data_IF_551034036474
#
_entry.id   IF_551034036474
#
_cell.length_a   1.000
_cell.length_b   1.000
_cell.length_c   1.000
_cell.angle_alpha   90.00
_cell.angle_beta   90.00
_cell.angle_gamma   90.00
#
_symmetry.space_group_name_H-M   'P 1'
#
loop_
_entity.id
_entity.type
_entity.pdbx_description
1 polymer ?
#
# COMPACT_ATOMS: atom_id res chain seq x y z
N UNK A 1 -25.28 -13.18 5.81
CA UNK A 1 -24.01 -13.26 5.54
C UNK A 1 -23.46 -12.32 6.14
N UNK A 2 -22.01 -13.67 7.15
CA UNK A 2 -21.20 -12.21 7.59
C UNK A 2 -19.95 -11.90 7.04
N UNK A 3 -19.59 -10.42 7.17
CA UNK A 3 -18.22 -10.18 6.75
C UNK A 3 -17.46 -9.49 7.64
N UNK A 4 -16.34 -9.60 7.99
CA UNK A 4 -15.50 -9.50 8.85
C UNK A 4 -14.53 -7.51 8.61
N UNK A 5 -14.97 -6.67 9.62
CA UNK A 5 -14.33 -5.54 8.96
C UNK A 5 -13.90 -4.75 9.73
N UNK A 6 -12.75 -3.84 9.95
CA UNK A 6 -11.89 -3.29 10.82
C UNK A 6 -12.71 -1.68 10.88
N UNK A 7 -13.10 -1.34 11.96
CA UNK A 7 -13.51 0.07 11.91
C UNK A 7 -12.14 0.66 13.45
N UNK A 8 -11.34 1.46 12.35
CA UNK A 8 -10.87 2.37 13.22
C UNK A 8 -9.61 1.69 14.12
N UNK A 9 -9.89 1.73 15.60
CA UNK A 9 -9.12 1.05 16.98
C UNK A 9 -9.23 -0.44 17.43
N UNK A 10 -11.03 -0.40 16.89
CA UNK A 10 -11.78 -1.73 16.76
C UNK A 10 -11.08 -3.18 16.56
N UNK A 11 -10.77 -4.16 17.06
CA UNK A 11 -10.60 -5.56 16.71
C UNK A 11 -11.66 -6.01 15.67
N UNK A 12 -12.27 -5.61 14.79
CA UNK A 12 -13.12 -5.76 13.87
C UNK A 12 -14.47 -6.21 14.16
N UNK A 13 -15.33 -5.91 13.37
CA UNK A 13 -16.63 -5.72 13.97
C UNK A 13 -17.77 -6.82 12.44
N UNK A 14 -18.93 -7.00 12.96
CA UNK A 14 -19.48 -8.23 11.60
C UNK A 14 -20.31 -7.02 10.97
N UNK A 15 -20.64 -7.26 9.77
CA UNK A 15 -21.51 -6.18 8.57
C UNK A 15 -22.26 -7.21 8.25
N UNK A 16 -23.79 -7.25 8.02
CA UNK A 16 -24.89 -8.07 7.13
C UNK A 16 -24.92 -8.07 5.93
N UNK A 17 -24.65 -8.61 5.17
CA UNK A 17 -24.72 -8.66 3.72
C UNK A 17 -26.17 -9.07 3.30
N UNK A 18 -26.60 -7.57 2.43
CA UNK A 18 -28.16 -7.48 1.84
C UNK A 18 -28.18 -8.18 0.27
N UNK A 19 -29.63 -8.41 0.84
CA UNK A 19 -29.64 -8.89 -1.17
C UNK A 19 -29.23 -7.64 -2.06
N UNK A 20 -28.68 -7.94 -3.59
CA UNK A 20 -28.19 -7.23 -3.96
C UNK A 20 -26.70 -6.47 -3.64
N UNK A 21 -26.51 -6.36 -2.34
CA UNK A 21 -24.93 -6.23 -2.55
C UNK A 21 -23.52 -7.15 -3.42
N UNK A 22 -22.88 -6.36 -3.39
CA UNK A 22 -21.31 -7.20 -4.30
C UNK A 22 -20.29 -7.22 -3.82
N UNK A 23 -19.63 -8.22 -4.07
CA UNK A 23 -18.22 -8.30 -3.36
C UNK A 23 -17.45 -8.04 -4.68
N UNK A 24 -16.56 -7.12 -4.34
CA UNK A 24 -15.18 -6.86 -5.47
C UNK A 24 -14.63 -7.62 -4.99
N UNK A 25 -14.06 -9.21 -5.74
CA UNK A 25 -13.04 -10.08 -5.19
C UNK A 25 -12.13 -9.77 -6.41
N UNK A 26 -11.07 -9.68 -6.67
CA UNK A 26 -9.89 -9.65 -7.93
C UNK A 26 -9.82 -11.61 -7.52
N UNK A 27 -10.99 -12.26 -7.48
CA UNK A 27 -10.42 -13.63 -7.43
C UNK A 27 -9.74 -14.37 -7.67
N UNK A 28 -8.78 -13.61 -8.80
CA UNK A 28 -7.33 -14.76 -9.34
C UNK A 28 -6.37 -13.97 -8.13
N UNK A 29 -5.79 -12.90 -7.43
CA UNK A 29 -5.15 -12.24 -6.58
C UNK A 29 -5.77 -12.80 -5.11
N UNK A 30 -7.14 -13.08 -4.72
CA UNK A 30 -8.03 -12.91 -3.66
C UNK A 30 -7.40 -15.00 -3.59
N UNK A 31 -7.42 -15.35 -4.61
CA UNK A 31 -7.42 -17.12 -4.51
C UNK A 31 -6.14 -17.22 -4.32
N UNK A 32 -4.78 -16.31 -4.83
CA UNK A 32 -3.65 -16.05 -4.09
C UNK A 32 -3.60 -15.76 -2.79
N UNK A 33 -4.56 -15.65 -2.10
CA UNK A 33 -4.27 -14.97 -0.58
C UNK A 33 -4.36 -16.02 0.92
N UNK A 34 -3.57 -16.24 1.55
CA UNK A 34 -3.28 -17.24 1.80
C UNK A 34 -4.21 -17.44 3.01
N UNK A 35 -5.51 -18.25 3.41
CA UNK A 35 -6.61 -18.74 3.83
C UNK A 35 -5.74 -18.80 5.39
N UNK A 36 -5.97 -17.83 6.26
CA UNK A 36 -5.69 -17.57 8.02
C UNK A 36 -7.00 -19.06 8.28
N UNK A 37 -6.52 -20.12 8.61
CA UNK A 37 -7.07 -20.76 9.26
C UNK A 37 -7.37 -20.38 10.70
N UNK A 38 -8.32 -19.87 10.92
CA UNK A 38 -8.94 -19.75 12.27
C UNK A 38 -9.50 -21.10 13.08
N UNK A 39 -8.88 -21.43 13.80
CA UNK A 39 -9.20 -22.61 14.89
C UNK A 39 -9.76 -22.16 15.82
N UNK A 40 -11.03 -22.11 15.78
CA UNK A 40 -12.15 -21.64 16.99
C UNK A 40 -12.67 -23.44 17.58
N UNK A 41 -12.32 -23.38 18.74
CA UNK A 41 -12.64 -24.37 19.95
C UNK A 41 -14.00 -24.06 20.34
N UNK A 42 -15.39 -24.51 20.01
CA UNK A 42 -16.63 -24.73 20.28
C UNK A 42 -16.61 -24.83 21.72
N UNK A 43 -17.25 -24.65 22.34
CA UNK A 43 -17.36 -25.05 23.98
C UNK A 43 -18.63 -26.46 23.98
N UNK A 44 -18.30 -26.84 24.73
CA UNK A 44 -18.93 -28.39 24.80
C UNK A 44 -20.12 -29.00 25.06
N UNK A 45 -20.49 -29.59 23.78
CA UNK A 45 -21.92 -29.92 23.88
C UNK A 45 -21.60 -31.31 23.71
N UNK A 46 -20.82 -32.74 23.85
CA UNK A 46 -21.49 -34.16 24.58
C UNK A 46 -21.80 -34.95 22.89
N UNK A 47 -20.70 -34.48 21.66
CA UNK A 47 -20.99 -35.05 20.25
C UNK A 47 -19.48 -34.88 19.91
N UNK A 48 -18.91 -35.74 19.31
CA UNK A 48 -17.69 -36.15 19.03
C UNK A 48 -17.01 -34.92 18.15
N UNK A 49 -15.77 -34.66 17.92
CA UNK A 49 -15.15 -33.41 17.68
C UNK A 49 -15.03 -33.77 16.24
N UNK A 50 -15.44 -32.57 15.39
CA UNK A 50 -15.13 -31.87 14.35
C UNK A 50 -14.18 -30.48 14.29
N UNK A 51 -12.91 -30.56 14.59
CA UNK A 51 -12.32 -29.18 14.12
C UNK A 51 -12.92 -28.77 12.83
N UNK A 52 -14.08 -27.81 12.94
CA UNK A 52 -14.07 -26.63 11.99
C UNK A 52 -13.39 -25.35 11.45
N UNK A 53 -12.21 -26.21 10.76
CA UNK A 53 -11.75 -24.56 9.84
C UNK A 53 -12.57 -23.82 9.24
N UNK A 54 -12.26 -22.87 9.45
CA UNK A 54 -13.08 -21.24 8.63
C UNK A 54 -11.77 -21.00 7.79
N UNK A 55 -11.76 -21.16 6.34
CA UNK A 55 -10.96 -20.20 5.85
C UNK A 55 -11.60 -18.84 5.14
N UNK A 56 -10.78 -17.27 5.97
CA UNK A 56 -10.80 -16.32 5.63
C UNK A 56 -10.14 -15.97 4.26
N UNK A 57 -11.00 -14.91 3.54
CA UNK A 57 -10.09 -14.67 2.07
C UNK A 57 -10.36 -12.84 2.78
N UNK A 58 -9.20 -12.13 2.26
CA UNK A 58 -9.40 -10.83 2.18
C UNK A 58 -9.89 -10.52 0.93
N UNK A 59 -11.38 -9.47 1.60
CA UNK A 59 -11.87 -8.96 0.14
C UNK A 59 -13.03 -7.94 0.55
N UNK A 60 -13.34 -7.20 -0.65
CA UNK A 60 -13.41 -5.48 -0.67
C UNK A 60 -15.34 -5.58 -1.00
N UNK A 61 -16.34 -5.23 -0.38
CA UNK A 61 -17.42 -5.35 -0.04
C UNK A 61 -18.06 -3.95 -0.39
N UNK A 62 -19.09 -3.60 -1.74
CA UNK A 62 -19.91 -2.96 -2.20
C UNK A 62 -21.23 -2.61 -0.79
N UNK A 63 -21.37 -1.87 -0.75
CA UNK A 63 -22.41 -1.79 -0.52
C UNK A 63 -23.83 -1.23 -1.16
N UNK A 64 -24.90 -1.41 -1.60
CA UNK A 64 -25.55 -1.43 -2.51
C UNK A 64 -26.55 0.15 -2.48
N UNK A 65 -26.56 -0.15 -1.06
CA UNK A 65 -27.73 0.96 -0.52
C UNK A 65 -27.29 2.62 -0.56
N UNK A 66 -25.94 2.75 0.26
CA UNK A 66 -25.29 4.02 0.24
C UNK A 66 -23.84 3.83 -1.10
N UNK A 67 -23.59 3.08 -1.47
CA UNK A 67 -22.28 2.59 -2.55
C UNK A 67 -21.21 3.08 -1.56
N UNK A 68 -21.32 2.13 -0.02
CA UNK A 68 -19.67 2.27 0.80
C UNK A 68 -19.09 0.74 -0.01
N UNK A 69 -18.08 1.06 0.58
CA UNK A 69 -16.96 0.48 0.11
C UNK A 69 -16.22 -0.34 1.85
N UNK A 70 -16.52 -1.87 2.38
CA UNK A 70 -16.43 -1.89 3.61
C UNK A 70 -14.85 -3.11 2.99
N UNK A 71 -13.96 -3.21 3.77
CA UNK A 71 -12.47 -3.88 3.63
C UNK A 71 -12.45 -5.07 4.75
N UNK A 72 -12.03 -6.37 4.85
CA UNK A 72 -11.50 -6.91 5.66
C UNK A 72 -11.99 -8.81 5.30
N UNK A 73 -12.44 -9.77 6.02
CA UNK A 73 -12.37 -11.09 5.83
C UNK A 73 -13.92 -11.58 5.41
N UNK A 74 -13.55 -12.16 4.58
CA UNK A 74 -14.72 -12.75 4.57
C UNK A 74 -14.64 -14.09 4.40
N UNK A 75 -15.60 -15.40 4.91
CA UNK A 75 -15.78 -16.68 5.09
C UNK A 75 -15.51 -17.34 3.61
N UNK A 76 -14.67 -18.68 3.66
CA UNK A 76 -15.18 -19.36 2.16
C UNK A 76 -16.63 -19.71 1.56
N UNK A 77 -17.14 -20.50 2.61
CA UNK A 77 -18.64 -20.37 2.43
C UNK A 77 -19.42 -19.78 1.68
N UNK A 78 -19.20 -18.38 2.28
CA UNK A 78 -19.92 -17.36 2.43
C UNK A 78 -19.80 -16.53 1.03
N UNK A 79 -18.34 -16.39 0.43
CA UNK A 79 -17.85 -16.17 -0.69
C UNK A 79 -18.59 -17.29 -1.52
N UNK A 80 -18.44 -18.33 -1.81
CA UNK A 80 -19.03 -19.48 -2.66
C UNK A 80 -20.63 -19.31 -2.98
N UNK A 81 -21.41 -18.36 -2.45
CA UNK A 81 -22.66 -18.01 -2.36
C UNK A 81 -22.71 -16.40 -3.11
N UNK A 82 -21.60 -16.23 -3.41
CA UNK A 82 -21.49 -14.73 -3.54
C UNK A 82 -22.05 -14.65 -5.56
N UNK A 83 -22.14 -13.62 -5.99
CA UNK A 83 -22.18 -13.86 -6.89
C UNK A 83 -20.28 -13.33 -7.60
N UNK A 84 -19.85 -13.58 -8.64
CA UNK A 84 -18.43 -12.93 -8.52
C UNK A 84 -18.85 -12.18 -9.60
N UNK A 85 -18.36 -10.75 -9.76
CA UNK A 85 -17.87 -9.85 -10.29
C UNK A 85 -17.37 -10.02 -11.58
N UNK A 86 -17.67 -9.71 -12.74
CA UNK A 86 -17.04 -10.29 -13.53
C UNK A 86 -16.02 -8.79 -14.36
N UNK A 87 -14.42 -9.39 -13.68
CA UNK A 87 -13.39 -8.59 -13.96
C UNK A 87 -13.67 -7.33 -14.40
N UNK A 88 -13.86 -5.76 -13.83
CA UNK A 88 -14.09 -4.67 -14.36
C UNK A 88 -12.91 -4.41 -15.07
N UNK A 89 -12.51 -4.14 -16.57
CA UNK A 89 -11.29 -4.00 -16.94
C UNK A 89 -11.15 -2.88 -16.02
N UNK A 90 -9.67 -3.27 -15.81
CA UNK A 90 -8.54 -2.62 -14.91
C UNK A 90 -8.16 -1.22 -15.12
N UNK A 91 -8.09 -0.31 -15.15
CA UNK A 91 -8.25 1.40 -16.14
C UNK A 91 -6.64 1.07 -16.24
N UNK A 92 -6.40 1.34 -17.76
CA UNK A 92 -4.94 1.20 -18.34
C UNK A 92 -3.84 2.54 -17.01
N UNK A 93 -2.53 1.67 -17.04
CA UNK A 93 -1.79 2.95 -16.57
C UNK A 93 -1.36 3.49 -16.84
N UNK A 94 -1.42 4.24 -18.31
CA UNK A 94 -1.12 5.20 -19.04
C UNK A 94 -2.08 6.38 -18.89
N UNK A 95 -3.57 5.73 -19.04
CA UNK A 95 -4.86 6.56 -18.59
C UNK A 95 -4.85 7.40 -17.48
N UNK A 96 -4.29 6.76 -16.56
CA UNK A 96 -4.08 6.96 -14.83
C UNK A 96 -3.01 8.42 -14.89
N UNK A 97 -2.02 8.32 -15.81
CA UNK A 97 -1.01 8.74 -15.27
C UNK A 97 -1.14 10.06 -16.32
N UNK A 98 -1.70 9.83 -17.50
CA UNK A 98 -2.50 10.89 -18.50
C UNK A 98 -3.50 11.87 -18.29
N UNK A 99 -4.06 11.26 -16.98
CA UNK A 99 -5.61 11.97 -16.39
C UNK A 99 -5.38 13.66 -16.16
N UNK A 100 -6.34 14.25 -16.76
CA UNK A 100 -6.13 15.57 -16.01
C UNK A 100 -6.48 15.62 -14.99
N UNK A 101 -6.15 16.10 -13.99
CA UNK A 101 -5.32 16.20 -12.86
C UNK A 101 -6.05 17.60 -12.07
N UNK A 102 -6.25 18.02 -11.35
CA UNK A 102 -6.46 19.21 -10.45
C UNK A 102 -4.81 19.69 -10.35
N UNK A 103 -4.84 21.12 -11.04
CA UNK A 103 -3.21 21.45 -11.22
C UNK A 103 -3.05 22.01 -9.60
N UNK A 104 -3.79 22.27 -8.35
CA UNK A 104 -3.10 22.38 -7.23
C UNK A 104 -2.67 21.14 -6.23
N UNK A 105 -2.76 20.43 -7.06
CA UNK A 105 -2.34 18.68 -6.50
C UNK A 105 -0.70 18.78 -7.14
N UNK A 106 0.15 17.89 -5.86
CA UNK A 106 1.67 17.40 -6.47
C UNK A 106 1.00 16.17 -6.38
N UNK A 107 1.26 15.62 -7.56
CA UNK A 107 0.98 13.84 -7.35
C UNK A 107 2.53 13.09 -8.15
N UNK A 108 2.67 12.20 -6.56
CA UNK A 108 4.13 11.70 -7.51
C UNK A 108 3.95 10.08 -7.59
N UNK A 109 3.88 9.58 -8.94
CA UNK A 109 3.84 8.51 -9.56
C UNK A 109 4.70 6.98 -9.58
N UNK A 110 4.71 5.99 -8.41
CA UNK A 110 5.40 4.86 -8.58
C UNK A 110 4.88 4.16 -9.22
N UNK A 111 5.08 3.74 -10.49
CA UNK A 111 4.98 2.21 -11.48
C UNK A 111 5.77 1.77 -11.73
N UNK A 112 5.55 0.40 -11.15
CA UNK A 112 6.58 -0.76 -10.94
C UNK A 112 6.04 -1.83 -11.92
N UNK A 113 7.17 -2.16 -12.19
CA UNK A 113 7.02 -4.12 -12.76
C UNK A 113 5.91 -4.58 -12.03
N UNK A 114 5.46 -5.69 -12.61
CA UNK A 114 4.47 -6.31 -12.42
C UNK A 114 4.88 -7.48 -11.17
N UNK A 115 5.60 -7.49 -11.49
CA UNK A 115 6.32 -8.78 -10.45
C UNK A 115 7.74 -8.32 -9.77
N UNK A 116 7.13 -7.03 -9.41
CA UNK A 116 8.15 -6.09 -8.54
C UNK A 116 9.45 -6.34 -8.39
N UNK A 117 10.56 -7.32 -9.21
CA UNK A 117 11.30 -7.86 -9.20
C UNK A 117 12.82 -6.61 -9.45
N UNK A 118 12.67 -5.43 -10.19
CA UNK A 118 13.03 -4.48 -10.69
C UNK A 118 12.72 -3.32 -10.04
N UNK A 119 13.80 -2.24 -9.96
CA UNK A 119 13.25 -0.67 -9.45
C UNK A 119 11.73 -0.49 -10.23
N UNK A 120 11.08 0.20 -9.39
CA UNK A 120 9.79 1.23 -10.11
C UNK A 120 10.46 2.56 -10.34
N UNK A 121 9.81 3.07 -11.33
CA UNK A 121 10.26 4.42 -11.57
C UNK A 121 9.03 5.21 -11.00
N UNK A 122 9.72 6.36 -10.23
CA UNK A 122 8.83 7.26 -9.39
C UNK A 122 9.46 8.65 -10.49
N UNK A 123 7.74 9.61 -10.30
CA UNK A 123 8.05 10.55 -11.25
C UNK A 123 7.07 11.98 -10.17
N UNK A 124 6.90 12.98 -10.26
CA UNK A 124 6.14 13.88 -9.73
C UNK A 124 5.69 14.75 -11.02
N UNK A 125 4.11 15.09 -10.88
CA UNK A 125 3.16 16.25 -11.45
C UNK A 125 3.25 17.01 -10.64
N UNK A 126 2.97 18.38 -10.75
CA UNK A 126 2.56 19.38 -10.69
C UNK A 126 1.81 20.43 -11.55
N UNK A 127 1.12 21.35 -11.08
CA UNK A 127 0.53 21.97 -11.66
C UNK A 127 0.12 20.94 -13.40
N UNK A 128 -0.65 20.19 -13.39
CA UNK A 128 -0.75 19.68 -14.63
C UNK A 128 0.46 19.33 -15.38
N UNK A 129 1.83 19.56 -14.42
CA UNK A 129 3.22 19.18 -15.53
C UNK A 129 3.64 18.39 -15.74
N UNK A 130 4.92 17.42 -15.81
CA UNK A 130 5.67 16.77 -15.02
C UNK A 130 6.93 17.45 -14.60
N UNK A 131 7.45 17.25 -13.21
CA UNK A 131 8.81 18.01 -12.98
C UNK A 131 9.99 17.49 -13.99
N UNK A 132 10.45 18.32 -14.40
CA UNK A 132 11.66 18.29 -15.18
C UNK A 132 12.95 18.41 -14.46
N UNK A 133 14.16 17.47 -14.74
CA UNK A 133 15.17 17.56 -13.74
C UNK A 133 16.20 18.53 -14.25
N UNK A 134 16.85 19.66 -13.95
CA UNK A 134 16.85 21.03 -13.67
C UNK A 134 18.49 20.53 -14.55
N UNK A 135 19.19 19.68 -14.64
CA UNK A 135 20.54 18.96 -15.33
C UNK A 135 20.37 18.86 -16.49
N UNK A 136 19.60 18.17 -16.76
CA UNK A 136 19.24 17.40 -18.64
C UNK A 136 17.94 18.08 -18.98
N UNK A 137 16.91 18.36 -18.34
CA UNK A 137 15.84 19.36 -18.72
C UNK A 137 14.82 18.30 -19.28
N UNK A 138 15.13 16.60 -19.00
CA UNK A 138 14.13 15.58 -19.08
C UNK A 138 13.27 15.56 -17.86
N UNK A 139 12.02 14.61 -17.83
CA UNK A 139 11.00 14.44 -16.93
C UNK A 139 12.09 13.54 -16.00
N UNK A 140 11.71 14.14 -14.62
CA UNK A 140 12.16 13.31 -13.68
C UNK A 140 11.87 12.04 -13.57
N UNK A 141 12.97 11.50 -13.10
CA UNK A 141 12.52 10.47 -12.64
C UNK A 141 13.94 9.39 -11.72
N UNK A 142 13.33 8.76 -10.72
CA UNK A 142 13.89 8.16 -9.24
C UNK A 142 13.18 6.33 -9.30
N UNK A 143 14.77 5.77 -9.51
CA UNK A 143 14.39 3.94 -8.98
C UNK A 143 13.87 4.12 -7.67
N UNK A 144 12.84 3.55 -8.22
CA UNK A 144 12.78 2.80 -5.82
C UNK A 144 12.31 1.44 -5.94
N UNK A 145 12.33 0.87 -5.30
CA UNK A 145 12.61 -0.71 -4.34
C UNK A 145 11.14 -0.63 -3.68
N UNK A 146 9.65 -0.65 -4.30
CA UNK A 146 8.68 -1.33 -3.55
C UNK A 146 8.45 -2.96 -3.35
N UNK A 147 9.73 -3.41 -3.21
CA UNK A 147 9.15 -5.15 -2.95
C UNK A 147 9.63 -5.24 -1.18
N UNK A 148 9.08 -6.16 -0.87
CA UNK A 148 8.85 -7.40 0.11
C UNK A 148 10.60 -8.21 0.48
N UNK A 149 10.93 -8.17 1.55
CA UNK A 149 11.82 -9.71 1.43
C UNK A 149 11.29 -11.24 1.20
N UNK A 150 11.57 -11.67 0.48
CA UNK A 150 11.14 -12.88 0.14
C UNK A 150 12.31 -14.34 0.14
N UNK A 151 11.35 -15.08 1.20
CA UNK A 151 12.39 -16.34 1.51
C UNK A 151 12.50 -17.07 0.43
N UNK A 152 13.61 -17.16 -0.12
CA UNK A 152 14.34 -18.14 -0.53
C UNK A 152 14.49 -19.73 -0.08
N UNK A 153 13.12 -20.00 -0.20
CA UNK A 153 12.73 -21.68 0.64
C UNK A 153 14.07 -22.14 1.32
N UNK A 154 13.58 -22.17 2.40
CA UNK A 154 13.70 -23.25 3.35
C UNK A 154 12.87 -24.31 3.07
N UNK A 155 14.19 -25.34 2.66
CA UNK A 155 13.97 -26.69 2.08
C UNK A 155 13.20 -27.20 3.32
N UNK A 156 12.05 -27.93 2.79
CA UNK A 156 11.20 -29.21 3.52
C UNK A 156 11.54 -29.88 4.66
N UNK A 157 10.49 -29.65 5.74
CA UNK A 157 10.21 -30.68 6.44
C UNK A 157 8.48 -31.39 5.73
N UNK A 158 7.99 -30.91 5.09
CA UNK A 158 7.01 -31.71 4.47
C UNK A 158 6.92 -31.56 3.23
N UNK A 159 7.07 -33.45 3.17
CA UNK A 159 7.21 -33.60 1.53
C UNK A 159 6.35 -33.95 0.54
N UNK A 160 5.48 -32.79 0.17
CA UNK A 160 4.55 -32.49 -1.29
C UNK A 160 5.48 -32.12 -2.40
N UNK A 161 5.89 -32.89 -3.27
CA UNK A 161 6.36 -32.69 -4.45
C UNK A 161 5.28 -31.84 -5.36
N UNK A 162 4.68 -30.62 -5.36
CA UNK A 162 3.91 -30.07 -6.27
C UNK A 162 4.90 -29.08 -6.54
N UNK A 163 5.83 -29.12 -7.43
CA UNK A 163 7.27 -28.05 -7.74
C UNK A 163 6.53 -26.74 -8.76
N UNK A 164 5.55 -25.94 -8.08
CA UNK A 164 5.28 -24.72 -8.48
C UNK A 164 5.23 -23.73 -7.18
N UNK A 165 5.89 -23.51 -6.35
CA UNK A 165 5.79 -22.54 -5.52
C UNK A 165 5.92 -21.33 -6.06
N UNK A 166 4.94 -20.27 -6.33
CA UNK A 166 5.12 -19.34 -7.02
C UNK A 166 5.70 -18.23 -6.14
N UNK A 167 7.01 -17.41 -6.98
CA UNK A 167 7.57 -16.30 -6.67
C UNK A 167 6.70 -15.18 -6.50
N UNK A 168 5.70 -15.39 -6.09
CA UNK A 168 4.89 -13.97 -5.76
C UNK A 168 4.62 -13.91 -4.51
N UNK A 169 4.93 -12.57 -3.96
CA UNK A 169 4.84 -11.53 -2.93
C UNK A 169 3.01 -11.37 -2.42
N UNK A 170 2.48 -11.98 -1.43
CA UNK A 170 1.23 -11.36 -1.52
C UNK A 170 0.31 -9.97 -0.99
N UNK A 171 0.80 -9.38 -1.78
CA UNK A 171 0.51 -7.13 -1.16
C UNK A 171 -0.39 -6.79 0.06
N UNK A 172 -1.67 -7.56 0.15
CA UNK A 172 -2.53 -7.08 1.21
C UNK A 172 -2.10 -7.68 2.14
N UNK A 173 -1.13 -8.33 2.65
CA UNK A 173 -0.31 -8.78 3.98
C UNK A 173 0.55 -7.77 4.92
N UNK A 174 0.58 -7.89 6.12
CA UNK A 174 1.19 -6.86 7.10
C UNK A 174 3.15 -6.52 6.65
N UNK A 175 3.25 -7.89 5.71
CA UNK A 175 4.91 -7.55 5.89
C UNK A 175 5.52 -8.30 4.44
N UNK A 176 4.74 -7.99 3.30
CA UNK A 176 4.95 -7.91 1.75
C UNK A 176 4.50 -7.03 1.38
N UNK A 177 5.01 -7.01 0.02
CA UNK A 177 5.40 -6.16 -1.43
C UNK A 177 4.12 -5.07 -0.93
N UNK A 178 4.29 -3.45 -1.09
CA UNK A 178 4.12 -2.57 -1.23
C UNK A 178 2.84 -2.43 -1.92
N UNK A 179 1.60 -2.05 -0.98
CA UNK A 179 0.12 -2.36 -1.79
C UNK A 179 -0.48 -1.59 -2.63
N UNK A 180 -0.75 -1.47 -3.45
CA UNK A 180 -1.10 -0.42 -4.72
C UNK A 180 -2.03 -0.08 -3.82
N UNK A 181 -2.20 1.68 -4.41
CA UNK A 181 -3.09 2.41 -3.97
C UNK A 181 -3.14 3.99 -4.30
N UNK A 182 -3.58 4.91 -3.49
CA UNK A 182 -3.08 6.27 -3.07
C UNK A 182 -2.86 6.28 -1.86
N UNK A 183 -2.25 7.26 -1.33
CA UNK A 183 -1.57 7.73 -0.08
C UNK A 183 -1.41 8.83 0.10
N UNK A 184 -2.22 9.42 0.99
CA UNK A 184 -1.09 10.61 1.43
C UNK A 184 0.04 11.04 1.99
N UNK A 185 1.10 11.82 1.66
CA UNK A 185 2.21 12.49 2.28
C UNK A 185 1.33 13.05 3.73
N UNK A 186 2.04 12.21 5.00
CA UNK A 186 2.11 12.69 6.38
C UNK A 186 2.76 14.09 6.71
N UNK A 187 4.26 13.37 6.80
CA UNK A 187 5.47 14.26 6.80
C UNK A 187 6.99 13.69 6.62
N UNK A 188 7.82 14.85 6.68
CA UNK A 188 8.77 14.04 6.58
C UNK A 188 9.32 13.72 7.65
N UNK A 189 10.43 12.82 8.02
CA UNK A 189 10.89 12.77 9.48
C UNK A 189 12.54 12.88 9.00
N UNK A 190 13.17 13.86 9.48
CA UNK A 190 14.75 14.07 9.62
C UNK A 190 15.17 14.20 10.95
N UNK A 191 15.96 13.17 11.51
CA UNK A 191 17.22 13.13 12.57
C UNK A 191 16.52 13.67 13.93
N UNK A 192 16.53 12.65 14.81
CA UNK A 192 16.30 13.16 16.36
C UNK A 192 15.84 11.65 17.38
N UNK A 193 16.99 11.50 18.26
CA UNK A 193 17.46 10.75 19.25
C UNK A 193 18.13 9.54 19.28
N UNK A 194 19.03 8.54 20.11
CA UNK A 194 19.72 7.63 20.11
C UNK A 194 19.49 6.34 19.21
N UNK A 195 18.49 6.57 19.01
CA UNK A 195 17.95 5.08 18.18
C UNK A 195 18.42 5.81 16.70
N UNK A 196 18.66 4.15 15.82
CA UNK A 196 19.09 4.41 14.55
C UNK A 196 18.14 4.62 13.47
N UNK A 197 16.70 4.01 14.24
CA UNK A 197 15.49 4.17 13.69
C UNK A 197 15.30 5.68 13.82
N UNK A 198 15.27 6.88 14.21
CA UNK A 198 15.47 7.96 14.21
C UNK A 198 16.16 8.90 13.63
N UNK A 199 17.28 8.30 12.44
CA UNK A 199 17.83 9.02 12.00
C UNK A 199 18.45 9.12 10.56
N UNK A 200 17.30 8.47 10.55
CA UNK A 200 17.18 8.46 8.80
C UNK A 200 16.07 9.43 8.33
N UNK A 201 16.53 10.03 7.49
CA UNK A 201 15.60 10.61 6.48
C UNK A 201 14.67 10.00 6.24
N UNK A 202 13.04 10.32 6.20
CA UNK A 202 11.75 9.81 5.38
C UNK A 202 11.01 10.24 5.07
N UNK A 203 9.81 9.58 4.42
CA UNK A 203 8.90 10.36 4.38
C UNK A 203 7.57 9.48 4.63
N UNK A 204 6.76 9.72 5.87
CA UNK A 204 5.69 9.04 6.36
C UNK A 204 4.49 9.27 5.50
N UNK A 205 3.66 7.86 4.75
CA UNK A 205 2.64 7.93 4.78
C UNK A 205 1.14 7.10 5.25
N UNK A 206 0.56 8.30 5.23
CA UNK A 206 -0.86 8.29 6.16
C UNK A 206 -0.80 7.84 8.01
N UNK A 207 0.62 7.92 8.07
CA UNK A 207 0.98 8.44 9.52
C UNK A 207 -0.25 7.26 10.57
N UNK A 208 -0.73 6.21 10.25
CA UNK A 208 -1.81 5.19 10.62
C UNK A 208 -2.97 5.88 10.42
N UNK A 209 -3.29 7.00 9.91
CA UNK A 209 -4.91 7.57 9.55
C UNK A 209 -5.39 6.34 8.58
N UNK A 210 -6.87 6.37 8.83
CA UNK A 210 -7.81 5.49 7.53
C UNK A 210 -7.20 6.17 6.23
N UNK A 211 -6.77 5.12 5.28
CA UNK A 211 -6.85 5.34 4.14
C UNK A 211 -7.69 6.43 3.05
N UNK A 212 -7.51 7.36 2.51
CA UNK A 212 -8.45 8.71 1.88
C UNK A 212 -9.84 7.60 1.38
N UNK A 213 -9.13 6.51 0.45
CA UNK A 213 -10.39 5.83 -0.24
C UNK A 213 -10.63 4.71 0.39
N UNK A 214 -10.58 4.53 2.01
CA UNK A 214 -11.22 3.80 2.76
C UNK A 214 -12.63 4.43 3.05
N UNK A 215 -12.82 6.04 3.24
CA UNK A 215 -13.62 6.59 3.94
C UNK A 215 -15.03 5.82 2.72
N UNK A 216 -16.59 6.33 3.22
CA UNK A 216 -17.83 6.02 2.44
C UNK A 216 -17.41 7.31 1.26
N UNK A 217 -17.94 6.55 -0.44
CA UNK A 217 -17.54 7.36 -1.59
C UNK A 217 -18.28 8.62 -1.65
N UNK A 218 -19.30 8.68 -0.92
CA UNK A 218 -19.66 10.53 -1.13
C UNK A 218 -18.89 11.07 -1.08
N UNK A 219 -18.19 10.98 0.18
CA UNK A 219 -17.18 11.93 1.14
C UNK A 219 -15.40 11.72 0.64
N UNK A 220 -15.33 11.11 -0.14
CA UNK A 220 -13.84 10.53 -1.12
C UNK A 220 -13.91 11.23 -2.63
N UNK A 221 -15.11 10.96 -3.00
CA UNK A 221 -15.45 10.78 -4.38
C UNK A 221 -15.11 12.33 -5.00
N UNK A 222 -15.04 12.85 -4.45
CA UNK A 222 -14.57 14.70 -4.66
C UNK A 222 -13.39 14.93 -4.87
N UNK A 223 -12.88 14.33 -3.76
CA UNK A 223 -11.21 14.53 -3.68
C UNK A 223 -10.08 13.19 -4.75
N UNK A 224 -10.79 11.96 -4.54
CA UNK A 224 -9.96 10.99 -5.78
C UNK A 224 -10.75 11.43 -7.14
N UNK A 225 -11.62 12.29 -7.73
CA UNK A 225 -11.53 12.53 -8.48
C UNK A 225 -10.71 13.69 -9.16
N UNK A 226 -10.05 14.28 -8.39
CA UNK A 226 -9.22 15.19 -8.57
C UNK A 226 -7.62 14.69 -9.03
N UNK A 227 -7.68 13.40 -8.29
CA UNK A 227 -6.33 12.59 -8.51
C UNK A 227 -6.47 11.63 -9.49
N UNK A 228 -7.57 10.87 -9.54
CA UNK A 228 -7.48 9.98 -10.65
C UNK A 228 -9.23 9.64 -11.37
N UNK A 229 -9.13 9.10 -12.94
CA UNK A 229 -9.75 8.92 -13.72
C UNK A 229 -11.08 8.54 -12.90
N UNK A 230 -12.60 9.13 -13.22
CA UNK A 230 -13.79 8.79 -12.42
C UNK A 230 -13.94 6.58 -12.93
N UNK A 231 -13.26 6.58 -13.65
CA UNK A 231 -13.29 5.04 -14.37
C UNK A 231 -12.57 3.91 -13.48
N UNK A 232 -11.27 4.78 -12.86
CA UNK A 232 -10.70 3.99 -12.20
C UNK A 232 -10.92 3.92 -10.48
N UNK A 233 -11.58 4.58 -9.90
CA UNK A 233 -12.57 4.49 -9.22
C UNK A 233 -12.82 3.57 -8.33
N UNK A 234 -13.39 2.40 -9.19
CA UNK A 234 -13.93 1.14 -8.51
C UNK A 234 -12.51 0.19 -8.72
N UNK A 235 -11.60 0.55 -9.63
CA UNK A 235 -10.48 -0.59 -9.97
C UNK A 235 -9.91 -1.20 -8.73
N UNK A 236 -9.34 -2.35 -8.21
CA UNK A 236 -9.19 -3.15 -7.22
C UNK A 236 -8.10 -2.97 -6.60
N UNK A 237 -6.92 -2.46 -7.49
CA UNK A 237 -5.40 -1.42 -7.31
C UNK A 237 -5.87 -0.11 -6.36
N UNK A 238 -6.76 0.59 -6.20
CA UNK A 238 -7.30 1.65 -5.97
C UNK A 238 -7.75 1.31 -4.49
N UNK A 239 -8.40 0.18 -4.32
CA UNK A 239 -9.00 -0.80 -2.86
C UNK A 239 -7.81 -1.71 -1.89
N UNK A 240 -6.42 -1.59 -2.79
CA UNK A 240 -5.44 -2.40 -2.28
C UNK A 240 -5.23 -2.40 -0.96
N UNK A 241 -5.19 -0.78 -0.72
CA UNK A 241 -3.99 -0.24 0.55
C UNK A 241 -5.22 -0.38 1.78
N UNK A 242 -6.52 0.44 1.46
CA UNK A 242 -7.63 0.00 2.13
C UNK A 242 -7.60 -1.23 3.06
N UNK A 243 -7.68 -2.14 1.94
CA UNK A 243 -8.02 -3.31 2.34
C UNK A 243 -6.29 -4.14 3.26
N UNK A 244 -5.31 -3.80 2.98
CA UNK A 244 -4.36 -3.89 3.94
C UNK A 244 -4.42 -3.24 4.72
N UNK A 245 -4.80 -2.11 5.20
CA UNK A 245 -4.93 -1.19 6.34
C UNK A 245 -6.13 -2.11 7.16
N UNK A 246 -6.94 -2.58 6.54
CA UNK A 246 -8.14 -3.38 7.28
C UNK A 246 -7.14 -4.27 8.28
N UNK A 247 -6.48 -5.12 7.40
CA UNK A 247 -5.67 -6.07 8.14
C UNK A 247 -4.53 -5.81 9.03
N UNK A 248 -4.36 -4.73 9.81
CA UNK A 248 -3.31 -4.19 10.45
C UNK A 248 -2.25 -3.48 9.63
N UNK A 249 -1.80 -3.42 8.79
CA UNK A 249 -0.72 -2.82 8.17
C UNK A 249 -1.38 -1.02 7.94
N UNK A 250 -0.44 -0.43 9.53
CA UNK A 250 -0.39 0.93 9.62
C UNK A 250 0.70 1.89 9.74
N UNK A 251 1.69 1.40 8.48
CA UNK A 251 2.98 2.08 8.82
C UNK A 251 3.96 2.14 7.79
N UNK A 252 3.75 2.76 6.31
CA UNK A 252 3.74 3.06 5.09
C UNK A 252 4.85 3.85 5.14
N UNK A 253 5.92 3.64 4.62
CA UNK A 253 7.11 4.85 4.61
C UNK A 253 7.81 4.47 2.91
N UNK A 254 8.11 5.76 2.59
CA UNK A 254 9.76 6.16 1.78
C UNK A 254 10.94 6.57 2.37
N UNK A 255 11.79 5.44 2.35
CA UNK A 255 13.06 5.55 2.98
C UNK A 255 13.82 4.73 2.44
N UNK A 256 15.27 4.92 2.62
CA UNK A 256 16.54 4.87 2.11
C UNK A 256 17.04 3.53 2.19
N UNK A 257 17.65 2.59 1.57
CA UNK A 257 18.54 1.47 1.92
C UNK A 257 18.64 0.80 3.18
N UNK A 258 19.41 1.38 3.91
CA UNK A 258 19.58 1.48 5.17
C UNK A 258 18.68 0.88 6.21
N UNK A 259 18.08 2.05 6.16
CA UNK A 259 16.53 1.79 7.04
C UNK A 259 16.03 0.60 7.90
N UNK A 260 15.90 -0.23 6.91
CA UNK A 260 14.89 -1.67 7.06
C UNK A 260 16.25 -2.63 7.64
N UNK A 261 17.57 -1.90 6.45
CA UNK A 261 18.45 -3.27 6.65
C UNK A 261 19.18 -4.09 8.33
N UNK A 262 19.03 -2.72 9.06
CA UNK A 262 19.88 -3.02 10.83
C UNK A 262 18.73 -4.09 11.35
N UNK A 263 17.66 -4.26 10.62
CA UNK A 263 16.76 -5.49 11.38
C UNK A 263 17.11 -6.82 10.88
N UNK A 264 17.67 -7.11 10.04
CA UNK A 264 17.62 -8.26 9.17
C UNK A 264 19.05 -8.69 7.77
N UNK A 265 19.92 -9.07 8.13
CA UNK A 265 20.87 -9.31 6.63
C UNK A 265 20.57 -9.88 5.57
N UNK A 266 19.55 -8.87 5.20
CA UNK A 266 19.47 -9.39 3.82
C UNK A 266 20.25 -8.72 2.74
N UNK A 267 20.70 -10.02 1.81
CA UNK A 267 22.11 -9.29 0.70
C UNK A 267 21.03 -8.23 0.10
N UNK A 268 21.97 -6.76 -0.02
CA UNK A 268 21.15 -5.76 -1.10
C UNK A 268 21.07 -6.00 -2.13
N UNK A 269 20.03 -5.59 -2.96
CA UNK A 269 20.38 -6.31 -4.44
C UNK A 269 20.85 -5.06 -5.54
N UNK A 270 21.70 -5.42 -6.10
CA UNK A 270 22.05 -3.91 -7.09
C UNK A 270 21.57 -3.95 -8.55
N UNK A 271 21.10 -2.94 -8.35
CA UNK A 271 20.64 -2.35 -9.64
C UNK A 271 21.19 -1.34 -10.33
N UNK A 272 22.09 -1.41 -11.02
CA UNK A 272 22.89 0.02 -11.82
C UNK A 272 23.82 0.35 -9.91
N UNK A 273 24.67 1.38 -10.48
CA UNK A 273 25.45 1.72 -9.62
C UNK A 273 24.72 1.55 -7.86
N UNK A 274 23.07 1.81 -7.68
CA UNK A 274 22.46 2.14 -7.04
C UNK A 274 22.27 0.79 -6.20
N UNK A 275 22.16 0.72 -4.78
CA UNK A 275 21.94 -0.47 -3.74
C UNK A 275 20.16 -0.60 -3.25
N UNK A 276 19.67 -1.41 -3.28
CA UNK A 276 18.57 -1.52 -2.88
C UNK A 276 18.18 -2.78 -2.09
N UNK A 277 17.49 -2.35 -0.54
CA UNK A 277 17.06 -3.46 0.05
C UNK A 277 15.34 -3.65 0.15
N UNK A 278 15.55 -5.04 -0.09
CA UNK A 278 14.01 -5.29 0.15
C UNK A 278 13.53 -4.91 1.61
N UNK A 279 12.17 -4.98 1.97
CA UNK A 279 11.75 -4.15 3.26
C UNK A 279 10.33 -4.85 3.84
N UNK A 280 9.96 -4.52 4.62
CA UNK A 280 8.88 -5.47 5.28
C UNK A 280 7.72 -4.57 4.55
N UNK A 281 7.69 -3.94 2.97
CA UNK A 281 6.40 -3.65 2.08
C UNK A 281 6.89 -2.05 2.31
N UNK A 282 7.70 -1.19 3.16
CA UNK A 282 7.83 0.05 2.32
C UNK A 282 8.79 0.40 1.28
N UNK A 283 8.73 1.77 0.37
CA UNK A 283 9.45 1.89 -0.32
C UNK A 283 10.88 2.43 -0.24
N UNK A 284 11.88 1.95 -1.32
CA UNK A 284 13.58 1.60 -0.51
C UNK A 284 13.42 2.67 -1.92
N UNK A 285 14.21 4.09 -1.29
CA UNK A 285 15.19 5.27 -2.41
C UNK A 285 16.47 4.75 -3.07
N UNK A 286 17.41 3.57 -2.10
CA UNK A 286 18.47 3.66 -2.33
C UNK A 286 19.34 4.41 -1.47
N UNK A 287 20.26 5.30 -2.23
CA UNK A 287 21.20 5.85 -1.45
C UNK A 287 20.73 7.59 -1.90
N UNK A 288 19.04 7.49 -2.41
CA UNK A 288 18.92 8.72 -3.46
C UNK A 288 17.91 9.46 -2.91
N UNK A 289 17.30 9.34 -1.39
CA UNK A 289 16.37 10.04 -0.22
C UNK A 289 16.70 11.03 -0.59
N UNK A 290 17.71 11.78 -0.26
CA UNK A 290 18.29 13.71 -0.25
C UNK A 290 17.35 14.11 -1.39
N UNK A 291 17.70 13.29 -2.81
CA UNK A 291 17.56 13.92 -4.51
C UNK A 291 15.88 14.00 -3.96
N UNK A 292 14.94 12.80 -3.49
CA UNK A 292 13.70 12.69 -3.68
C UNK A 292 13.26 13.98 -2.46
N UNK A 293 13.64 13.95 -1.31
CA UNK A 293 13.43 15.17 -0.64
C UNK A 293 13.63 16.40 -1.14
N UNK A 294 14.42 17.00 -1.48
CA UNK A 294 14.67 18.27 -2.49
C UNK A 294 13.71 18.74 -3.45
N UNK A 295 13.31 17.85 -4.23
CA UNK A 295 12.51 17.74 -5.27
C UNK A 295 11.33 17.66 -4.63
N UNK A 296 10.97 17.09 -3.78
CA UNK A 296 9.30 17.62 -2.84
C UNK A 296 9.74 18.85 -1.92
N UNK A 297 10.53 19.19 -1.60
CA UNK A 297 10.72 20.80 -0.85
C UNK A 297 10.30 21.97 -2.25
N UNK A 298 11.11 21.51 -3.34
CA UNK A 298 11.35 22.28 -4.78
C UNK A 298 9.84 22.51 -5.28
N UNK A 299 9.07 21.71 -5.17
CA UNK A 299 7.36 21.54 -5.52
C UNK A 299 6.84 21.88 -4.37
N UNK A 300 7.08 22.30 -3.57
CA UNK A 300 6.22 22.99 -2.32
C UNK A 300 5.62 22.27 -1.27
N UNK A 301 5.96 20.74 -2.03
CA UNK A 301 5.20 19.63 -0.24
C UNK A 301 5.88 19.88 0.74
N UNK A 302 7.16 19.81 1.11
CA UNK A 302 7.68 20.44 2.32
C UNK A 302 8.39 21.55 2.14
N UNK A 303 8.84 22.47 3.24
CA UNK A 303 9.71 23.63 3.67
C UNK A 303 11.34 23.05 3.60
N UNK A 304 11.74 24.24 3.76
CA UNK A 304 13.41 24.01 3.46
C UNK A 304 13.55 23.18 5.28
N UNK A 305 12.96 24.44 5.84
CA UNK A 305 13.03 23.91 7.79
C UNK A 305 12.70 22.65 8.22
N UNK A 306 11.74 22.08 6.84
CA UNK A 306 11.08 20.67 7.51
C UNK A 306 11.65 19.61 7.62
N UNK A 307 12.72 19.25 6.60
CA UNK A 307 13.75 18.73 6.23
C UNK A 307 15.10 18.98 7.03
N UNK A 308 15.82 20.04 7.64
CA UNK A 308 16.75 20.49 8.03
C UNK A 308 17.05 19.14 9.05
N UNK A 309 17.79 18.38 9.31
CA UNK A 309 18.59 17.38 10.40
C UNK A 309 18.59 18.70 11.69
N UNK A 310 17.68 18.45 12.93
CA UNK A 310 17.49 19.00 13.82
C UNK A 310 18.81 18.86 14.77
N UNK A 311 19.55 20.25 15.48
CA UNK A 311 20.43 20.08 16.14
C UNK A 311 20.26 18.92 17.45
N UNK A 312 21.61 18.52 17.85
CA UNK A 312 21.48 17.34 18.57
C UNK A 312 20.11 17.71 19.79
N UNK A 313 20.20 18.63 20.18
CA UNK A 313 19.81 19.17 21.22
C UNK A 313 18.04 19.66 20.63
N UNK A 314 17.89 19.44 19.67
CA UNK A 314 16.00 20.32 19.01
C UNK A 314 15.03 19.16 19.82
N UNK A 315 14.35 19.58 20.28
CA UNK A 315 12.55 18.82 20.76
C UNK A 315 11.63 18.82 19.29
N UNK A 316 12.22 19.35 18.65
CA UNK A 316 11.72 19.17 16.99
C UNK A 316 12.45 17.76 16.21
N UNK A 317 11.21 16.74 16.46
CA UNK A 317 11.73 15.27 15.84
C UNK A 317 10.65 15.18 15.01
N UNK A 318 10.41 15.78 13.73
CA UNK A 318 9.44 15.83 12.87
C UNK A 318 8.78 16.98 12.33
N UNK A 319 8.86 17.19 10.78
CA UNK A 319 8.09 17.72 9.53
C UNK A 319 7.07 17.64 9.47
N UNK A 320 6.11 17.66 9.77
CA UNK A 320 4.69 17.98 9.45
C UNK A 320 4.24 18.37 8.06
N UNK A 321 4.00 18.23 7.42
CA UNK A 321 3.54 19.19 6.22
C UNK A 321 2.34 19.83 6.19
N UNK A 322 2.91 21.42 6.47
CA UNK A 322 1.73 22.38 6.41
C UNK A 322 0.66 21.79 5.71
N UNK A 323 0.36 21.42 4.38
CA UNK A 323 -0.54 21.29 4.05
C UNK A 323 -0.66 19.83 3.14
N UNK A 324 -1.73 19.13 4.58
CA UNK A 324 -2.34 17.90 4.48
C UNK A 324 -3.67 17.64 3.11
N UNK A 325 -3.61 16.85 1.65
CA UNK A 325 -4.47 17.09 1.65
C UNK A 325 -3.86 17.76 0.15
N UNK A 326 -2.62 17.88 -0.10
CA UNK A 326 -2.33 18.63 -1.48
C UNK A 326 -1.63 17.49 -2.27
N UNK A 327 -0.61 16.92 -1.33
CA UNK A 327 0.39 16.18 -2.01
C UNK A 327 -0.28 14.50 -1.68
N UNK A 328 -0.42 13.66 -3.05
CA UNK A 328 -0.07 12.39 -2.59
C UNK A 328 0.56 11.44 -3.89
N UNK A 329 0.91 10.15 -2.84
CA UNK A 329 1.56 9.16 -3.48
C UNK A 329 0.81 8.28 -4.73
N UNK A 330 0.70 7.96 -5.65
CA UNK A 330 0.02 6.98 -6.28
C UNK A 330 0.93 5.85 -6.72
N UNK A 331 0.55 3.81 -6.37
CA UNK A 331 1.79 3.51 -6.52
C UNK A 331 0.37 1.87 -7.44
N UNK A 332 1.09 1.66 -8.59
CA UNK A 332 0.39 1.14 -9.26
C UNK A 332 1.28 0.21 -10.27
N UNK A 333 0.87 -1.15 -10.09
CA UNK A 333 1.53 -2.03 -11.06
C UNK A 333 1.06 -1.13 -12.74
N UNK A 334 2.38 -2.04 -13.69
CA UNK A 334 2.77 -1.64 -15.08
C UNK A 334 1.77 -3.00 -15.34
N UNK A 335 0.32 -2.87 -16.67
CA UNK A 335 -0.03 -3.63 -16.71
C UNK A 335 0.76 -4.76 -17.99
#
# INVERSE_FOLDING_TARGET
MLFSTREGDALFHTTRIASGDCVVVNLEEAMRLVPRNISSASQPSGKQEGMSTTTLFPAVFGVQRNGAKHYGLIAEKTLRRLRRVQKARETATEVIVNAKTDPDLVLIYIICPSDRNNPCDLTVKQNGAWLLDKKTGKQFHLPVLARSQRSRKQNGKDGRRDGKSTRTSRRTHINNDTPQGIYTIWGAVTGGGNSSWFRTARIDLDAALPPINAQPYPLNSFLLSRIIPVEALDDYWVNEWPLAYSLGRLALRIAPGDFASEQHQTKPVSFSQAQFSPTHGCINTGDQQGQLLQILIEAGVFRQEDIITPSEDSGKRWSVSPKLGKAFVILKDRD
#
